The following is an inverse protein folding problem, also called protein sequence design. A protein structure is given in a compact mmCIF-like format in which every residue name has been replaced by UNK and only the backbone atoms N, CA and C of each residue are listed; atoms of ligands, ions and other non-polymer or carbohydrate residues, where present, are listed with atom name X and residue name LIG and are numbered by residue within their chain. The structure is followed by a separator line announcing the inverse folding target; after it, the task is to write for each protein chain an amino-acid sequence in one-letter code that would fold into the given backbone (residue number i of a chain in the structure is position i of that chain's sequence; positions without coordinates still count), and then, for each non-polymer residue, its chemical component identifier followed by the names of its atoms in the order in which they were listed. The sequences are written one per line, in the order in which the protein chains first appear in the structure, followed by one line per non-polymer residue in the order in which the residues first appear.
data_IF_483540922735
#
_entry.id   IF_483540922735
#
_cell.length_a   1.000
_cell.length_b   1.000
_cell.length_c   1.000
_cell.angle_alpha   90.00
_cell.angle_beta   90.00
_cell.angle_gamma   90.00
#
_symmetry.space_group_name_H-M   'P 1'
#
loop_
_entity.id
_entity.type
_entity.pdbx_description
1 polymer ?
#
# COMPACT_ATOMS: atom_id res chain seq x y z
N UNK A 1 -7.01 -3.52 24.95
CA UNK A 1 -6.16 -2.70 24.01
C UNK A 1 -6.02 -1.32 24.19
N UNK A 2 -4.48 -1.18 23.88
CA UNK A 2 -3.90 -0.46 25.48
C UNK A 2 -3.92 0.92 23.63
N UNK A 3 -5.18 1.24 23.46
CA UNK A 3 -5.32 2.49 22.38
C UNK A 3 -3.99 2.56 21.03
N UNK A 4 -3.87 1.59 20.78
CA UNK A 4 -2.08 1.71 19.96
C UNK A 4 -3.33 1.10 18.75
N UNK A 5 -3.37 1.79 17.67
CA UNK A 5 -3.87 1.88 16.51
C UNK A 5 -2.79 0.67 15.74
N UNK A 6 -3.89 -0.36 14.93
CA UNK A 6 -2.99 -1.69 14.89
C UNK A 6 -3.73 -2.47 13.64
N UNK A 7 -1.80 -1.96 12.19
CA UNK A 7 -2.27 -2.94 11.11
C UNK A 7 -2.08 -4.27 10.63
N UNK A 8 -2.81 -5.30 10.49
CA UNK A 8 -3.17 -6.53 10.08
C UNK A 8 -2.28 -6.57 8.77
N UNK A 9 -1.58 -7.11 8.17
CA UNK A 9 -1.25 -7.30 6.93
C UNK A 9 -1.13 -9.04 6.60
N UNK A 10 -2.37 -8.94 5.92
CA UNK A 10 -2.62 -11.19 5.85
C UNK A 10 -2.13 -10.76 4.08
N UNK A 11 -0.68 -10.55 3.77
CA UNK A 11 0.02 -10.09 2.61
C UNK A 11 1.11 -11.01 2.90
N UNK A 12 1.43 -11.64 1.08
CA UNK A 12 0.40 -11.78 0.18
C UNK A 12 -0.70 -12.27 0.46
N UNK A 13 -1.96 -13.17 -0.26
CA UNK A 13 -2.99 -13.75 -0.33
C UNK A 13 -1.95 -15.04 -1.51
N UNK A 14 -1.94 -16.11 -1.02
CA UNK A 14 -1.30 -17.08 -2.27
C UNK A 14 -2.67 -17.73 -2.98
N UNK A 15 -2.91 -17.75 -4.12
CA UNK A 15 -4.34 -18.04 -5.25
C UNK A 15 -4.14 -19.65 -4.84
N UNK A 16 -5.06 -20.16 -4.45
CA UNK A 16 -5.76 -21.61 -4.70
C UNK A 16 -5.05 -22.03 -3.16
N UNK A 17 -4.19 -21.52 -2.70
CA UNK A 17 -3.17 -22.48 -1.42
C UNK A 17 -3.83 -21.40 -0.21
N UNK A 18 -3.96 -20.14 -0.03
CA UNK A 18 -4.48 -19.06 1.11
C UNK A 18 -5.44 -18.28 0.53
N UNK A 19 -6.67 -18.95 -0.10
CA UNK A 19 -7.42 -17.59 -0.89
C UNK A 19 -8.72 -18.38 -0.68
N UNK A 20 -8.56 -19.59 -0.14
CA UNK A 20 -10.43 -20.16 0.58
C UNK A 20 -11.24 -19.02 1.35
N UNK A 21 -12.43 -18.89 0.91
CA UNK A 21 -13.25 -17.31 1.27
C UNK A 21 -13.76 -17.61 2.89
N UNK A 22 -13.69 -19.40 3.60
CA UNK A 22 -14.02 -19.24 4.50
C UNK A 22 -12.91 -19.28 5.51
N UNK A 23 -11.45 -19.88 5.24
CA UNK A 23 -10.57 -19.39 6.16
C UNK A 23 -9.93 -18.37 6.32
N UNK A 24 -10.35 -17.48 5.04
CA UNK A 24 -9.64 -16.16 4.67
C UNK A 24 -10.67 -15.43 6.01
N UNK A 25 -12.32 -15.76 5.74
CA UNK A 25 -12.88 -14.82 6.67
C UNK A 25 -12.87 -15.44 8.40
N UNK A 26 -12.33 -16.66 8.54
CA UNK A 26 -12.08 -17.05 9.76
C UNK A 26 -10.54 -16.40 10.17
N UNK A 27 -9.35 -16.28 9.27
CA UNK A 27 -8.08 -15.64 9.56
C UNK A 27 -8.34 -13.94 10.03
N UNK A 28 -9.10 -13.69 9.40
CA UNK A 28 -9.72 -11.77 9.56
C UNK A 28 -10.49 -11.79 10.89
N UNK A 29 -11.76 -12.74 10.96
CA UNK A 29 -12.22 -12.94 11.92
C UNK A 29 -11.03 -12.76 13.47
N UNK A 30 -10.30 -13.31 13.30
CA UNK A 30 -9.30 -13.50 14.76
C UNK A 30 -8.38 -12.73 15.01
N UNK A 31 -8.18 -11.61 13.75
CA UNK A 31 -6.88 -10.60 13.93
C UNK A 31 -7.90 -9.02 14.23
N UNK A 32 -8.87 -9.32 13.70
CA UNK A 32 -9.90 -8.32 14.11
C UNK A 32 -10.54 -8.32 15.81
N UNK A 33 -10.93 -9.77 16.17
CA UNK A 33 -10.91 -10.20 17.35
C UNK A 33 -9.87 -9.72 18.72
N UNK A 34 -9.02 -10.20 17.82
CA UNK A 34 -6.98 -9.71 18.79
C UNK A 34 -6.79 -8.10 18.60
N UNK A 35 -8.25 -7.63 18.05
CA UNK A 35 -7.70 -5.76 17.95
C UNK A 35 -7.26 -5.31 17.21
N UNK A 36 -6.97 -5.51 15.52
CA UNK A 36 -6.76 -4.73 14.57
C UNK A 36 -7.41 -4.17 13.74
N UNK A 37 -7.24 -2.88 13.86
CA UNK A 37 -7.85 -1.49 13.64
C UNK A 37 -8.17 -1.42 11.96
N UNK A 38 -7.38 -2.33 11.17
CA UNK A 38 -7.17 -1.73 9.53
C UNK A 38 -6.03 -2.89 8.78
N UNK A 39 -6.95 -3.30 7.99
CA UNK A 39 -6.50 -4.99 7.17
C UNK A 39 -5.34 -4.25 6.07
N UNK A 40 -4.58 -4.73 5.64
CA UNK A 40 -3.84 -4.78 4.68
C UNK A 40 -3.61 -5.90 3.45
N UNK A 41 -3.95 -6.03 2.37
CA UNK A 41 -3.67 -7.47 1.55
C UNK A 41 -2.90 -7.34 0.43
N UNK A 42 -2.74 -7.87 -0.51
CA UNK A 42 -2.52 -8.38 -1.91
C UNK A 42 -2.09 -9.41 -2.29
N UNK A 43 -2.66 -9.53 -3.56
CA UNK A 43 -2.68 -10.94 -4.14
C UNK A 43 -0.40 -11.67 -4.54
N UNK A 44 -0.02 -12.63 -4.10
CA UNK A 44 0.76 -12.64 -4.59
C UNK A 44 1.27 -12.16 -6.02
N UNK A 45 2.80 -11.93 -6.16
CA UNK A 45 3.32 -11.57 -7.21
C UNK A 45 4.70 -12.24 -7.34
N UNK A 46 5.13 -12.55 -8.57
CA UNK A 46 5.99 -13.24 -8.69
C UNK A 46 7.22 -12.57 -9.26
N UNK A 47 8.25 -12.38 -8.81
CA UNK A 47 9.49 -12.09 -9.20
C UNK A 47 9.87 -12.62 -10.60
N UNK A 48 10.65 -11.90 -11.72
CA UNK A 48 10.78 -13.08 -12.59
C UNK A 48 12.21 -13.58 -12.92
N UNK A 49 12.81 -13.25 -11.84
CA UNK A 49 14.26 -13.82 -11.47
C UNK A 49 13.95 -14.86 -10.76
N UNK A 50 12.72 -14.90 -9.96
CA UNK A 50 12.46 -15.85 -9.32
C UNK A 50 11.77 -16.89 -9.40
N UNK A 51 11.19 -16.88 -10.77
CA UNK A 51 9.99 -17.58 -10.95
C UNK A 51 9.76 -19.40 -11.04
N UNK A 52 10.61 -19.50 -11.76
CA UNK A 52 11.40 -20.81 -11.62
C UNK A 52 11.16 -21.88 -10.29
N UNK A 53 11.95 -21.25 -9.77
CA UNK A 53 11.90 -21.16 -8.52
C UNK A 53 10.78 -21.97 -7.27
N UNK A 54 10.20 -20.43 -7.77
CA UNK A 54 8.56 -20.77 -6.88
C UNK A 54 7.28 -21.46 -7.63
N UNK A 55 7.97 -21.93 -8.83
CA UNK A 55 7.03 -23.25 -9.57
C UNK A 55 7.49 -24.41 -9.13
N UNK A 56 8.77 -24.28 -9.06
CA UNK A 56 9.52 -25.92 -8.24
C UNK A 56 8.98 -26.19 -6.75
N UNK A 57 9.08 -24.93 -6.13
CA UNK A 57 8.72 -25.21 -4.83
C UNK A 57 7.03 -25.02 -4.41
N UNK A 58 5.85 -24.92 -5.12
CA UNK A 58 4.94 -24.84 -5.53
C UNK A 58 4.51 -26.11 -5.89
N UNK A 59 5.13 -27.44 -6.63
CA UNK A 59 5.07 -28.41 -7.50
C UNK A 59 5.44 -29.20 -5.80
N UNK A 60 6.80 -29.25 -5.65
CA UNK A 60 7.23 -30.21 -4.33
C UNK A 60 6.13 -30.09 -3.52
N UNK A 61 5.69 -28.69 -3.06
CA UNK A 61 4.68 -29.03 -1.66
C UNK A 61 3.17 -29.33 -2.28
N UNK A 62 2.63 -29.05 -3.16
CA UNK A 62 1.17 -28.89 -3.79
C UNK A 62 0.90 -29.94 -5.38
N UNK A 63 1.95 -30.47 -5.75
CA UNK A 63 1.58 -31.21 -6.70
C UNK A 63 2.02 -30.80 -8.08
N UNK A 64 2.08 -31.36 -8.91
CA UNK A 64 2.09 -30.53 -10.27
C UNK A 64 0.92 -29.89 -10.85
N UNK A 65 -0.44 -30.15 -10.29
CA UNK A 65 -1.33 -29.89 -10.65
C UNK A 65 -1.67 -28.39 -10.02
N UNK A 66 -1.12 -28.03 -9.22
CA UNK A 66 -1.20 -26.98 -8.70
C UNK A 66 -0.18 -26.04 -9.46
N UNK A 67 1.25 -26.19 -9.63
CA UNK A 67 1.89 -25.59 -10.70
C UNK A 67 1.27 -24.89 -11.56
N UNK A 68 0.44 -26.28 -12.22
CA UNK A 68 -0.35 -25.77 -13.68
C UNK A 68 -1.22 -24.72 -13.65
N UNK A 69 -1.95 -24.72 -12.86
CA UNK A 69 -2.71 -23.85 -11.99
C UNK A 69 -2.58 -22.24 -12.02
N UNK A 70 -1.01 -22.17 -11.37
CA UNK A 70 -0.44 -21.15 -11.43
C UNK A 70 0.26 -20.69 -12.20
N UNK A 71 0.91 -21.81 -13.32
CA UNK A 71 1.43 -20.82 -14.67
C UNK A 71 0.09 -20.65 -15.43
N UNK A 72 -0.87 -20.55 -15.87
CA UNK A 72 -2.08 -20.45 -15.96
C UNK A 72 -2.82 -19.55 -15.83
N UNK A 73 -2.41 -19.01 -14.57
CA UNK A 73 -3.02 -18.20 -13.86
C UNK A 73 -1.70 -16.78 -13.99
N UNK A 74 -0.99 -17.02 -13.91
CA UNK A 74 0.26 -16.00 -13.72
C UNK A 74 0.69 -15.60 -15.11
N UNK A 75 0.22 -14.55 -15.91
CA UNK A 75 0.06 -13.93 -17.16
C UNK A 75 0.58 -12.52 -17.29
N UNK A 76 -0.14 -12.26 -16.33
CA UNK A 76 0.31 -10.61 -16.39
C UNK A 76 1.65 -10.35 -16.48
N UNK A 77 2.38 -9.22 -16.79
CA UNK A 77 3.94 -8.89 -16.21
C UNK A 77 3.52 -6.84 -16.20
N UNK A 78 4.07 -7.14 -14.69
CA UNK A 78 3.94 -5.40 -14.47
C UNK A 78 5.90 -5.33 -13.80
N UNK A 79 6.38 -4.53 -14.22
CA UNK A 79 7.59 -3.95 -13.42
C UNK A 79 8.72 -4.71 -13.18
N UNK A 80 8.39 -6.09 -14.22
CA UNK A 80 9.23 -7.17 -13.65
C UNK A 80 9.18 -8.23 -12.92
N UNK A 81 7.78 -8.53 -12.85
CA UNK A 81 6.81 -9.12 -11.66
C UNK A 81 5.69 -10.07 -12.49
N UNK A 82 5.60 -10.92 -12.72
CA UNK A 82 4.50 -12.04 -12.60
C UNK A 82 3.36 -11.57 -12.25
N UNK A 83 1.93 -11.01 -12.80
CA UNK A 83 0.89 -10.75 -11.61
C UNK A 83 -0.08 -12.07 -11.90
N UNK A 84 -1.06 -12.71 -11.11
CA UNK A 84 -1.96 -13.41 -11.36
C UNK A 84 -3.51 -12.72 -12.05
N UNK A 85 -4.14 -12.77 -13.51
CA UNK A 85 -4.57 -12.53 -13.94
C UNK A 85 -5.93 -11.18 -13.25
N UNK A 86 -5.97 -9.85 -14.03
CA UNK A 86 -7.04 -8.91 -13.01
C UNK A 86 -7.85 -9.83 -12.76
N UNK A 87 -9.04 -10.60 -13.71
CA UNK A 87 -9.98 -10.51 -13.19
C UNK A 87 -10.05 -11.90 -11.89
N UNK A 88 -9.23 -12.33 -11.72
CA UNK A 88 -8.86 -13.11 -10.31
C UNK A 88 -8.86 -12.81 -8.98
N UNK A 89 -7.95 -11.73 -9.39
CA UNK A 89 -7.77 -10.32 -8.43
C UNK A 89 -8.38 -9.61 -7.85
N UNK A 90 -9.42 -9.14 -8.94
CA UNK A 90 -10.45 -8.51 -8.43
C UNK A 90 -11.48 -8.93 -7.78
N UNK A 91 -11.42 -10.43 -7.84
CA UNK A 91 -12.83 -11.22 -7.37
C UNK A 91 -12.11 -11.86 -6.31
N UNK A 92 -10.79 -12.03 -5.82
CA UNK A 92 -9.86 -11.94 -4.54
C UNK A 92 -10.13 -10.72 -3.65
N UNK A 93 -10.23 -9.42 -4.65
CA UNK A 93 -9.91 -8.54 -3.01
C UNK A 93 -11.89 -8.23 -3.07
N UNK A 94 -12.52 -8.56 -4.21
CA UNK A 94 -13.84 -8.03 -3.54
C UNK A 94 -14.34 -8.86 -2.86
N UNK A 95 -13.97 -10.32 -2.56
CA UNK A 95 -14.13 -10.90 -1.66
C UNK A 95 -13.74 -10.89 0.14
N UNK A 96 -12.79 -10.31 0.07
CA UNK A 96 -11.59 -10.44 0.93
C UNK A 96 -12.67 -8.65 1.30
N UNK A 97 -12.93 -7.96 0.91
CA UNK A 97 -13.59 -6.61 0.68
C UNK A 97 -15.16 -6.41 1.81
N UNK A 98 -15.95 -7.51 1.10
CA UNK A 98 -16.86 -8.20 1.75
C UNK A 98 -17.09 -9.07 2.90
N UNK A 99 -15.91 -9.35 3.36
CA UNK A 99 -15.44 -10.44 4.79
C UNK A 99 -15.27 -8.88 5.53
N UNK A 100 -14.20 -8.08 5.06
CA UNK A 100 -13.77 -6.74 5.82
C UNK A 100 -14.66 -6.04 6.76
N UNK A 101 -16.12 -6.05 5.75
CA UNK A 101 -17.05 -5.21 5.88
C UNK A 101 -18.30 -5.67 6.78
N UNK A 102 -18.33 -7.11 6.54
CA UNK A 102 -19.24 -7.80 7.78
C UNK A 102 -18.30 -7.75 8.92
N UNK A 103 -17.26 -7.78 8.96
CA UNK A 103 -16.56 -7.56 10.21
C UNK A 103 -15.97 -6.19 10.46
N UNK A 104 -16.60 -5.30 9.90
CA UNK A 104 -16.87 -3.67 10.09
C UNK A 104 -15.29 -3.10 10.65
N UNK A 105 -14.45 -3.72 9.98
CA UNK A 105 -12.50 -3.21 9.69
C UNK A 105 -12.73 -2.87 8.22
N UNK A 106 -11.65 -1.48 7.82
CA UNK A 106 -11.44 -0.95 7.11
C UNK A 106 -9.93 -2.25 6.61
N UNK A 107 -9.43 -1.58 4.76
CA UNK A 107 -8.85 -2.58 4.38
C UNK A 107 -8.16 -1.33 3.52
N UNK A 108 -7.01 -1.88 3.07
CA UNK A 108 -5.95 -1.69 1.88
C UNK A 108 -5.88 -2.75 1.19
N UNK A 109 -4.98 -2.35 -0.28
CA UNK A 109 -4.32 -3.04 -1.04
C UNK A 109 -3.04 -2.73 -0.95
N UNK A 110 -2.15 -3.21 -0.71
CA UNK A 110 -0.45 -3.37 -0.79
C UNK A 110 0.64 -3.63 -2.52
N UNK A 111 0.20 -2.47 -3.03
CA UNK A 111 0.91 -2.25 -4.30
C UNK A 111 0.25 -3.14 -5.20
N UNK A 112 -1.27 -3.16 -5.35
CA UNK A 112 -1.80 -3.53 -6.40
C UNK A 112 -2.18 -2.77 -7.53
N UNK A 113 -1.90 -2.91 -9.08
CA UNK A 113 -2.51 -2.24 -10.12
C UNK A 113 -2.67 -3.16 -11.06
N UNK A 114 -3.47 -2.61 -11.88
CA UNK A 114 -4.11 -2.95 -13.17
C UNK A 114 -3.31 -2.14 -14.43
N UNK A 115 -3.03 -2.91 -15.58
CA UNK A 115 -2.06 -2.46 -16.55
C UNK A 115 -3.33 -2.53 -17.37
N UNK A 116 -3.44 -1.08 -18.14
CA UNK A 116 -4.59 -0.50 -19.04
C UNK A 116 -3.80 -0.31 -20.35
N UNK A 117 -3.92 -1.09 -21.23
CA UNK A 117 -3.22 -0.43 -22.87
C UNK A 117 -4.76 0.46 -23.37
N UNK A 118 -3.94 1.40 -23.76
CA UNK A 118 -5.38 2.51 -24.52
C UNK A 118 -4.11 2.93 -25.68
N UNK A 119 -4.78 3.03 -26.72
CA UNK A 119 -3.99 3.69 -28.00
C UNK A 119 -2.80 3.51 -28.29
N UNK A 120 -1.93 2.24 -27.64
CA UNK A 120 -0.95 1.36 -27.65
C UNK A 120 0.07 2.21 -26.63
N UNK A 121 -0.06 2.79 -25.94
CA UNK A 121 0.29 3.27 -24.28
C UNK A 121 -0.47 2.44 -23.13
N UNK A 122 0.79 2.03 -22.73
CA UNK A 122 0.55 1.25 -21.26
C UNK A 122 -0.07 2.13 -20.12
N UNK A 123 -0.52 2.14 -19.35
CA UNK A 123 -0.91 3.04 -17.86
C UNK A 123 -0.94 2.08 -16.43
N UNK A 124 -0.85 2.54 -15.75
CA UNK A 124 -1.22 1.35 -14.82
C UNK A 124 -2.47 2.25 -13.39
N UNK A 125 -3.39 1.78 -13.35
CA UNK A 125 -3.84 2.28 -12.28
C UNK A 125 -3.98 1.53 -11.05
N UNK A 126 -4.32 2.00 -9.76
CA UNK A 126 -4.16 1.57 -8.76
C UNK A 126 -5.59 0.59 -8.01
N UNK A 127 -5.56 -0.34 -7.70
CA UNK A 127 -6.75 -1.23 -7.34
C UNK A 127 -7.16 -0.52 -5.99
N UNK A 128 -6.69 0.17 -5.50
CA UNK A 128 -7.20 0.83 -4.23
C UNK A 128 -8.03 1.59 -4.67
N UNK A 129 -8.20 2.28 -5.74
CA UNK A 129 -9.62 3.18 -6.31
C UNK A 129 -10.86 2.56 -5.98
N UNK A 130 -10.59 1.39 -6.37
CA UNK A 130 -11.85 0.28 -5.85
C UNK A 130 -11.87 -0.46 -4.67
N UNK A 131 -10.77 -0.97 -4.48
CA UNK A 131 -11.26 -2.00 -3.25
C UNK A 131 -10.98 -0.89 -1.88
N UNK A 132 -10.24 -0.15 -1.38
CA UNK A 132 -9.91 0.29 -0.58
C UNK A 132 -11.30 1.36 0.30
N UNK A 133 -11.11 0.62 1.65
CA UNK A 133 -12.02 1.51 2.43
C UNK A 133 -11.99 2.03 3.54
N UNK A 134 -11.06 2.61 3.52
CA UNK A 134 -9.96 3.97 4.13
C UNK A 134 -9.67 4.96 3.33
N UNK A 135 -9.19 6.14 4.23
CA UNK A 135 -8.79 7.23 3.52
C UNK A 135 -7.77 7.07 3.20
N UNK A 136 -6.61 6.08 3.40
CA UNK A 136 -4.93 6.03 3.04
C UNK A 136 -4.72 4.33 3.21
N UNK A 137 -3.90 4.45 2.67
CA UNK A 137 -3.46 3.08 2.91
C UNK A 137 -3.45 1.62 4.11
N UNK A 138 -2.80 2.78 4.90
CA UNK A 138 -2.54 2.43 6.15
C UNK A 138 -3.62 2.65 7.32
N UNK A 139 -4.49 3.11 6.78
CA UNK A 139 -6.58 2.90 7.63
C UNK A 139 -6.25 4.23 8.90
N UNK A 140 -4.88 4.91 8.74
CA UNK A 140 -4.89 5.82 9.68
C UNK A 140 -3.77 7.23 8.87
N UNK A 141 -4.43 8.48 8.87
CA UNK A 141 -3.53 9.58 8.51
C UNK A 141 -2.22 9.75 10.43
N UNK A 142 -1.47 9.83 8.89
CA UNK A 142 0.04 10.31 9.88
C UNK A 142 0.56 11.20 9.25
N UNK A 143 0.42 12.53 9.86
CA UNK A 143 1.15 13.54 9.04
C UNK A 143 2.78 13.45 9.44
N UNK A 144 3.20 14.10 8.30
CA UNK A 144 4.64 14.51 8.35
C UNK A 144 5.25 15.09 9.32
N UNK A 145 5.88 14.41 10.07
CA UNK A 145 7.07 14.18 11.62
C UNK A 145 8.60 15.06 10.75
N UNK A 146 8.55 16.39 11.51
CA UNK A 146 10.19 16.91 11.34
C UNK A 146 10.79 16.54 12.96
N UNK A 147 12.20 17.02 12.85
CA UNK A 147 12.54 17.81 14.05
C UNK A 147 12.99 18.63 13.45
N UNK A 148 12.72 19.93 14.77
CA UNK A 148 12.98 21.07 15.02
C UNK A 148 14.12 21.35 15.78
N UNK A 149 15.33 22.02 15.56
CA UNK A 149 15.77 22.86 16.16
C UNK A 149 16.80 21.77 17.00
N UNK A 150 17.65 20.70 16.15
CA UNK A 150 18.80 20.37 16.85
C UNK A 150 18.57 19.24 18.15
N UNK A 151 17.24 19.11 18.83
CA UNK A 151 16.52 18.50 19.55
C UNK A 151 16.38 17.43 18.83
N UNK A 152 16.43 15.78 20.03
CA UNK A 152 16.25 14.82 19.68
C UNK A 152 14.94 14.13 19.12
N UNK A 153 13.94 15.62 19.54
CA UNK A 153 12.19 14.83 19.21
C UNK A 153 11.45 15.10 17.91
N UNK A 154 10.71 14.49 17.71
CA UNK A 154 10.00 14.56 16.38
C UNK A 154 8.66 15.23 16.41
N UNK A 155 7.96 16.56 15.75
CA UNK A 155 6.75 17.10 15.74
C UNK A 155 6.08 16.89 14.46
N UNK A 156 5.10 16.78 14.50
CA UNK A 156 4.35 16.59 13.20
C UNK A 156 4.62 18.07 12.36
N UNK A 157 4.48 18.21 11.64
CA UNK A 157 4.09 19.90 10.09
C UNK A 157 2.89 20.09 10.96
N UNK A 158 2.84 21.27 10.90
CA UNK A 158 1.62 22.38 11.16
C UNK A 158 1.01 22.04 9.86
N UNK A 159 -0.69 22.12 10.26
CA UNK A 159 -1.10 22.37 8.42
C UNK A 159 -1.18 20.63 7.69
N UNK A 160 -0.57 19.63 8.44
CA UNK A 160 -0.70 18.80 7.61
C UNK A 160 -1.24 17.31 8.03
N UNK A 161 -2.57 16.77 7.45
CA UNK A 161 -3.62 16.11 8.12
C UNK A 161 -3.49 14.61 7.68
N UNK A 162 -1.73 14.51 7.23
CA UNK A 162 -1.32 12.85 6.95
C UNK A 162 -2.22 12.13 6.02
N UNK A 163 -3.34 12.96 5.30
CA UNK A 163 -3.71 11.85 4.05
C UNK A 163 -2.91 12.05 3.08
N UNK A 164 -1.93 11.52 2.44
CA UNK A 164 -0.96 11.97 1.19
C UNK A 164 -2.19 11.98 -0.09
N UNK A 165 -2.73 10.52 -0.19
CA UNK A 165 -3.30 10.60 -0.92
C UNK A 165 -4.72 11.48 -1.61
N UNK A 166 -5.36 12.52 -0.45
CA UNK A 166 -6.03 13.51 -0.74
C UNK A 166 -5.32 14.84 -1.55
N UNK A 167 -4.14 14.95 -0.30
CA UNK A 167 -3.03 15.94 -0.33
C UNK A 167 -2.54 16.16 -2.15
N UNK A 168 -2.27 14.55 -2.67
CA UNK A 168 -2.03 14.58 -3.99
C UNK A 168 -3.10 15.10 -5.01
N UNK A 169 -4.31 14.89 -4.26
CA UNK A 169 -5.33 15.28 -5.75
C UNK A 169 -5.81 16.59 -5.43
N UNK A 170 -5.30 17.72 -4.32
CA UNK A 170 -5.59 18.34 -4.55
C UNK A 170 -5.26 19.71 -5.11
N UNK A 171 -5.66 20.85 -5.53
CA UNK A 171 -4.67 21.96 -6.19
C UNK A 171 -4.18 23.05 -5.10
N UNK A 172 -4.30 22.98 -4.06
CA UNK A 172 -3.57 24.03 -2.94
C UNK A 172 -2.50 23.81 -2.91
N UNK A 173 -1.47 24.25 -2.31
CA UNK A 173 -0.07 24.06 -1.58
C UNK A 173 -0.32 22.78 -0.57
N UNK A 174 0.58 22.03 -0.54
CA UNK A 174 0.63 21.03 0.84
C UNK A 174 0.90 21.13 1.86
N UNK A 175 0.32 21.13 3.25
CA UNK A 175 0.04 21.86 4.27
C UNK A 175 2.16 21.59 4.59
N UNK A 176 2.62 20.79 4.21
CA UNK A 176 3.99 20.59 4.57
C UNK A 176 5.19 21.47 3.76
N UNK A 177 4.72 22.24 2.83
CA UNK A 177 4.78 23.00 1.86
C UNK A 177 6.39 22.71 1.13
N UNK A 178 6.29 21.60 0.78
CA UNK A 178 7.01 20.59 -0.29
C UNK A 178 6.47 19.85 -1.23
N UNK A 179 6.48 21.14 -2.56
CA UNK A 179 5.69 20.71 -3.64
C UNK A 179 6.31 18.97 -3.99
N UNK A 180 6.61 18.89 -4.17
CA UNK A 180 7.67 17.45 -4.86
C UNK A 180 6.61 15.79 -4.09
N UNK A 181 6.77 16.18 -2.58
CA UNK A 181 6.03 15.15 -1.66
C UNK A 181 4.35 15.18 -1.80
N UNK A 182 4.01 15.72 -2.88
CA UNK A 182 2.14 15.48 -3.31
C UNK A 182 2.72 14.80 -4.89
N UNK A 183 3.53 15.20 -5.00
CA UNK A 183 3.67 13.69 -6.53
C UNK A 183 4.01 12.20 -6.27
N UNK A 184 3.88 11.76 -4.86
CA UNK A 184 3.69 10.43 -4.60
C UNK A 184 5.12 9.85 -5.48
N UNK A 185 6.21 10.61 -5.82
CA UNK A 185 7.55 9.77 -6.74
C UNK A 185 8.38 8.63 -5.92
N UNK A 186 9.28 7.82 -6.48
CA UNK A 186 10.14 7.16 -5.91
C UNK A 186 11.53 8.22 -5.96
N UNK A 187 11.01 8.77 -4.20
CA UNK A 187 12.24 9.44 -3.55
C UNK A 187 13.60 8.74 -3.05
N UNK A 188 14.38 9.12 -3.47
CA UNK A 188 16.18 8.62 -2.54
C UNK A 188 16.25 9.76 -2.01
N UNK A 189 17.21 8.95 -0.74
CA UNK A 189 17.75 9.78 0.62
C UNK A 189 18.24 11.42 -0.05
N UNK A 190 18.68 11.41 -1.12
CA UNK A 190 19.15 13.01 -1.32
C UNK A 190 17.98 13.50 -1.52
N UNK A 191 16.60 13.33 -1.91
CA UNK A 191 15.89 14.04 -1.84
C UNK A 191 15.05 14.87 -0.79
N UNK A 192 15.08 13.61 0.15
CA UNK A 192 15.05 13.97 1.73
C UNK A 192 15.95 15.19 1.79
N UNK A 193 17.31 14.96 1.99
CA UNK A 193 17.98 15.58 2.23
C UNK A 193 17.94 17.18 1.36
N UNK A 194 17.63 16.97 0.66
CA UNK A 194 17.28 18.35 0.16
C UNK A 194 16.25 19.34 0.42
N UNK A 195 15.16 18.82 1.29
CA UNK A 195 13.93 19.12 1.84
C UNK A 195 14.52 19.31 2.96
N UNK A 196 15.13 18.73 3.53
CA UNK A 196 15.56 19.71 4.92
C UNK A 196 15.74 20.76 4.73
N UNK A 197 16.59 20.92 3.74
CA UNK A 197 17.47 22.05 3.77
C UNK A 197 16.48 23.44 3.56
N UNK A 198 15.86 22.88 2.68
CA UNK A 198 14.49 23.97 1.99
C UNK A 198 13.55 23.94 3.17
N UNK A 199 13.34 23.38 4.63
CA UNK A 199 12.49 23.31 5.68
C UNK A 199 13.20 24.64 6.65
N UNK A 200 15.10 24.02 6.48
CA UNK A 200 15.95 25.24 7.86
C UNK A 200 15.68 26.50 6.88
N UNK A 201 15.75 26.51 5.45
CA UNK A 201 15.67 27.78 5.32
C UNK A 201 14.54 28.77 5.45
N UNK A 202 13.36 28.14 5.30
CA UNK A 202 12.29 28.73 5.63
C UNK A 202 11.87 29.17 6.98
N UNK A 203 12.57 28.37 8.10
CA UNK A 203 12.60 28.97 9.24
C UNK A 203 13.37 30.15 9.83
N UNK A 204 14.70 30.05 9.26
CA UNK A 204 15.90 31.58 9.20
C UNK A 204 14.64 32.53 8.73
N UNK A 205 14.62 32.38 7.75
CA UNK A 205 13.64 33.64 7.01
C UNK A 205 11.96 34.09 8.01
N UNK A 206 11.52 33.12 8.62
CA UNK A 206 10.02 33.37 9.26
C UNK A 206 10.60 33.86 10.31
N UNK A 207 12.16 33.34 11.23
CA UNK A 207 12.33 33.91 12.13
C UNK A 207 12.75 35.46 12.27
N UNK A 208 13.77 35.76 11.20
CA UNK A 208 13.83 37.21 10.73
C UNK A 208 13.08 38.27 10.73
N UNK A 209 11.57 37.54 10.09
CA UNK A 209 10.36 38.64 9.88
C UNK A 209 9.67 38.78 10.74
N UNK A 210 9.91 37.99 12.32
CA UNK A 210 9.22 38.43 13.57
C UNK A 210 10.05 39.53 14.16
N UNK A 211 10.91 39.51 13.91
CA UNK A 211 12.02 40.79 14.89
C UNK A 211 12.13 42.03 14.21
#
# INVERSE_FOLDING_TARGET
NEDIFTVCRVDPVLPYITSDEKELEELIGKVVDAGASHLITSCLDIPKAMEREMYDKIESKYGKEMRRKYERLYVEEMSGRKHARIEYRRKLFGMIREICKRKRVPMGLCMEFEKVVEAGNASFLGLNQEFMTSRNCEGINIPIYVRRGGDDEFSPVEGCDGNCLACYHTSGKPGCGIEDLKTAGAWKLRDYKGWSKVVEEKRTKQTTLRE
#
